data_IF_291327514729
#
_entry.id   IF_291327514729
#
_cell.length_a   1.000
_cell.length_b   1.000
_cell.length_c   1.000
_cell.angle_alpha   90.00
_cell.angle_beta   90.00
_cell.angle_gamma   90.00
#
_symmetry.space_group_name_H-M   'P 1'
#
loop_
_entity.id
_entity.type
_entity.pdbx_description
1 polymer ?
#
# COMPACT_ATOMS: atom_id res chain seq x y z
N UNK A 1 14.88 9.58 4.71
CA UNK A 1 15.78 9.30 3.38
C UNK A 1 17.40 9.36 3.65
N UNK A 2 17.81 10.90 4.18
CA UNK A 2 19.58 11.22 4.65
C UNK A 2 20.36 10.21 5.74
N UNK A 3 19.29 9.42 6.79
CA UNK A 3 19.89 8.77 7.86
C UNK A 3 19.43 7.05 7.49
N UNK A 4 19.29 6.90 6.52
CA UNK A 4 18.56 5.54 6.18
C UNK A 4 17.46 4.70 6.93
N UNK A 5 16.71 5.95 7.63
CA UNK A 5 15.57 5.18 8.55
C UNK A 5 14.20 5.15 7.01
N UNK A 6 14.08 5.53 5.96
CA UNK A 6 13.09 5.45 5.64
C UNK A 6 13.81 5.50 3.58
N UNK A 7 13.72 4.33 2.95
CA UNK A 7 14.09 4.48 1.50
C UNK A 7 13.40 5.36 0.61
N UNK A 8 13.78 6.44 0.33
CA UNK A 8 12.85 7.43 -0.72
C UNK A 8 12.68 7.09 -2.43
N UNK A 9 13.10 5.96 -2.50
CA UNK A 9 13.49 5.43 -3.69
C UNK A 9 12.28 3.89 -4.22
N UNK A 10 11.54 3.25 -2.47
CA UNK A 10 11.27 1.98 -2.47
C UNK A 10 10.17 2.73 -3.69
N UNK A 11 10.23 0.79 -4.09
CA UNK A 11 8.17 1.50 -5.35
C UNK A 11 7.39 0.33 -4.38
N UNK A 12 5.99 0.68 -3.65
CA UNK A 12 5.61 -0.46 -3.35
C UNK A 12 5.04 -1.49 -4.37
N UNK A 13 4.95 -2.62 -3.70
CA UNK A 13 4.90 -4.04 -4.53
C UNK A 13 2.66 -4.22 -3.85
N UNK A 14 1.96 -4.41 -4.88
CA UNK A 14 0.76 -4.83 -4.66
C UNK A 14 0.51 -6.31 -5.08
N UNK A 15 0.11 -7.06 -4.02
CA UNK A 15 -0.76 -7.88 -4.31
C UNK A 15 -2.04 -8.21 -4.42
N UNK A 16 -2.68 -8.74 -4.93
CA UNK A 16 -4.02 -9.16 -4.72
C UNK A 16 -4.31 -10.81 -4.45
N UNK A 17 -3.85 -11.46 -2.95
CA UNK A 17 -4.46 -12.39 -2.52
C UNK A 17 -5.57 -13.41 -2.93
N UNK A 18 -6.46 -12.32 -2.41
CA UNK A 18 -8.38 -12.70 -2.47
C UNK A 18 -8.94 -11.44 -3.55
N UNK A 19 -10.22 -11.83 -3.73
CA UNK A 19 -11.10 -10.92 -4.27
C UNK A 19 -11.50 -9.49 -3.42
N UNK A 20 -11.77 -9.72 -2.02
CA UNK A 20 -11.88 -8.63 -1.68
C UNK A 20 -10.65 -8.44 -0.22
N UNK A 21 -8.94 -8.44 -0.76
CA UNK A 21 -8.17 -8.39 0.04
C UNK A 21 -6.78 -8.20 -1.12
N UNK A 22 -6.27 -7.04 -0.36
CA UNK A 22 -5.21 -6.71 -1.18
C UNK A 22 -4.28 -5.82 -0.32
N UNK A 23 -3.06 -6.35 0.05
CA UNK A 23 -1.77 -6.09 0.33
C UNK A 23 -0.69 -5.21 -0.13
N UNK A 24 -0.31 -3.75 0.69
CA UNK A 24 0.60 -3.39 -0.17
C UNK A 24 2.24 -4.22 0.60
N UNK A 25 3.39 -4.04 -0.07
CA UNK A 25 4.74 -3.89 0.61
C UNK A 25 5.41 -2.38 0.49
N UNK A 26 5.32 -1.35 1.42
CA UNK A 26 6.13 -0.35 0.71
C UNK A 26 7.79 -0.37 0.82
N UNK A 27 8.27 -1.47 1.36
CA UNK A 27 9.41 -1.92 0.58
C UNK A 27 10.25 -0.88 2.08
N UNK A 28 10.12 -0.77 3.00
CA UNK A 28 10.51 0.61 3.77
C UNK A 28 10.89 1.81 3.43
N UNK A 29 9.81 2.38 2.41
CA UNK A 29 9.77 3.60 2.16
C UNK A 29 8.34 4.09 2.66
N UNK A 30 7.52 5.30 1.86
CA UNK A 30 6.72 6.02 2.83
C UNK A 30 5.24 5.27 2.55
N UNK A 31 4.05 5.50 3.70
CA UNK A 31 3.02 4.80 3.75
C UNK A 31 2.25 5.51 2.69
N UNK A 32 2.38 6.95 2.39
CA UNK A 32 1.41 7.75 1.50
C UNK A 32 1.69 6.59 -0.21
N UNK A 33 3.03 6.70 -0.46
CA UNK A 33 2.76 5.92 -2.16
C UNK A 33 2.14 4.27 -1.92
N UNK A 34 2.43 4.29 -0.40
CA UNK A 34 2.11 2.58 -0.83
C UNK A 34 0.21 2.68 -1.07
N UNK A 35 -0.09 3.79 0.00
CA UNK A 35 -1.83 4.10 0.13
C UNK A 35 -2.26 4.05 -1.59
N UNK A 36 -1.77 5.20 -2.37
CA UNK A 36 -1.65 5.26 -3.61
C UNK A 36 -1.98 4.03 -4.32
N UNK A 37 -0.77 3.14 -4.55
CA UNK A 37 -0.61 2.38 -5.24
C UNK A 37 -2.03 1.35 -4.84
N UNK A 38 -1.97 0.97 -3.47
CA UNK A 38 -3.40 -0.22 -3.18
C UNK A 38 -4.54 0.59 -3.57
N UNK A 39 -4.50 1.90 -3.36
CA UNK A 39 -6.27 2.27 -3.88
C UNK A 39 -6.73 2.18 -5.56
N UNK A 40 -5.72 2.51 -6.13
CA UNK A 40 -5.76 1.97 -7.63
C UNK A 40 -6.49 0.74 -7.78
N UNK A 41 -6.13 -0.11 -7.10
CA UNK A 41 -6.73 -1.44 -7.26
C UNK A 41 -8.02 -1.26 -6.28
N UNK A 42 -8.03 -0.95 -5.16
CA UNK A 42 -9.00 -1.05 -4.04
C UNK A 42 -10.51 -0.79 -4.85
N UNK A 43 -10.36 0.65 -5.64
CA UNK A 43 -11.63 1.45 -5.97
C UNK A 43 -12.74 0.27 -7.00
N UNK A 44 -11.72 -0.21 -7.81
CA UNK A 44 -12.37 -1.06 -8.77
C UNK A 44 -13.19 -2.21 -8.05
N UNK A 45 -12.18 -3.00 -6.91
CA UNK A 45 -12.91 -4.10 -6.32
C UNK A 45 -13.73 -3.66 -5.77
N UNK A 46 -13.88 -2.57 -5.11
CA UNK A 46 -14.44 -2.45 -3.86
C UNK A 46 -16.52 -1.73 -4.80
N UNK A 47 -16.22 -1.48 -5.87
CA UNK A 47 -17.38 -1.23 -6.73
C UNK A 47 -17.82 -2.38 -7.43
N UNK A 48 -17.20 -3.54 -7.62
CA UNK A 48 -17.50 -5.16 -7.33
C UNK A 48 -18.19 -5.72 -6.33
N UNK A 49 -17.27 -5.66 -5.48
CA UNK A 49 -17.41 -7.12 -4.24
C UNK A 49 -18.14 -6.08 -3.22
N UNK A 50 -18.31 -4.65 -2.78
CA UNK A 50 -18.99 -3.88 -2.10
C UNK A 50 -18.19 -3.38 -1.00
N UNK A 51 -17.42 -4.34 -0.35
CA UNK A 51 -16.26 -3.94 0.50
C UNK A 51 -14.57 -4.88 0.24
N UNK A 52 -13.65 -4.40 0.40
CA UNK A 52 -12.56 -4.82 0.36
C UNK A 52 -11.40 -4.26 1.62
N UNK A 53 -10.76 -4.93 2.17
CA UNK A 53 -9.61 -4.63 2.69
C UNK A 53 -8.47 -4.06 2.14
N UNK A 54 -7.46 -3.51 2.40
CA UNK A 54 -6.28 -2.52 1.75
C UNK A 54 -5.47 -2.51 3.35
N UNK A 55 -4.27 -3.35 3.12
CA UNK A 55 -3.57 -3.85 4.87
C UNK A 55 -2.00 -3.02 3.62
N UNK A 56 -1.19 -2.18 4.34
CA UNK A 56 -0.14 -1.72 4.04
C UNK A 56 1.16 -2.52 4.92
N UNK A 57 2.05 -3.09 4.66
CA UNK A 57 3.11 -3.74 5.33
C UNK A 57 4.91 -2.69 5.45
N UNK A 58 5.61 -3.16 6.00
CA UNK A 58 6.51 -2.49 5.81
C UNK A 58 6.89 -1.10 5.33
N UNK A 59 6.28 -0.35 6.16
CA UNK A 59 6.20 1.06 5.64
C UNK A 59 6.50 2.13 6.81
N UNK A 60 7.11 3.10 6.58
CA UNK A 60 7.70 4.18 7.58
C UNK A 60 6.09 4.75 8.18
N UNK A 61 6.39 5.47 9.50
CA UNK A 61 5.10 5.80 10.01
C UNK A 61 4.29 6.87 9.06
N UNK A 62 3.27 6.52 8.85
CA UNK A 62 2.11 6.91 8.84
C UNK A 62 1.26 8.16 9.54
N UNK A 63 2.16 9.66 9.16
CA UNK A 63 1.83 10.93 9.69
C UNK A 63 0.30 11.06 9.22
N UNK A 64 0.36 12.33 9.84
CA UNK A 64 -1.20 13.39 9.08
C UNK A 64 -0.64 14.41 8.41
#
# INVERSE_FOLDING_TARGET
VKCGKVDGAAVPEVTQSRLSAIQVDAKTGFAHPAIDAGFKELIPLVKSNGCVGLTISNSYNCGV
#
